data_IF_001111673488
#
_entry.id   IF_001111673488
#
_cell.length_a   1.000
_cell.length_b   1.000
_cell.length_c   1.000
_cell.angle_alpha   90.00
_cell.angle_beta   90.00
_cell.angle_gamma   90.00
#
_symmetry.space_group_name_H-M   'P 1'
#
loop_
_entity.id
_entity.type
_entity.pdbx_description
1 polymer ?
#
# COMPACT_ATOMS: atom_id res chain seq x y z
N UNK A 1 -1.65 -1.28 25.32
CA UNK A 1 -1.11 -1.33 23.62
C UNK A 1 -1.54 -2.46 22.98
N UNK A 2 -1.56 -1.36 21.56
CA UNK A 2 -2.07 -2.20 20.31
C UNK A 2 -0.72 -2.57 19.64
N UNK A 3 -1.02 -4.02 19.11
CA UNK A 3 0.26 -4.66 18.18
C UNK A 3 -0.76 -5.04 17.25
N UNK A 4 0.31 -4.85 16.21
CA UNK A 4 0.06 -5.63 14.54
C UNK A 4 1.63 -5.54 13.77
N UNK A 5 1.20 -6.31 12.52
CA UNK A 5 2.28 -6.86 11.66
C UNK A 5 2.14 -5.71 10.61
N UNK A 6 3.01 -4.99 9.50
CA UNK A 6 3.22 -3.90 8.86
C UNK A 6 4.21 -4.04 7.63
N UNK A 7 3.79 -5.48 6.68
CA UNK A 7 4.49 -5.93 5.46
C UNK A 7 3.95 -4.52 4.48
N UNK A 8 4.59 -4.66 3.17
CA UNK A 8 4.37 -4.19 2.18
C UNK A 8 4.13 -5.53 1.47
N UNK A 9 3.66 -5.24 0.17
CA UNK A 9 3.27 -6.35 -0.92
C UNK A 9 2.98 -6.03 -2.14
N UNK A 10 2.39 -6.92 -3.20
CA UNK A 10 1.91 -6.62 -4.50
C UNK A 10 0.37 -6.34 -4.60
N UNK A 11 -0.70 -5.34 -4.76
CA UNK A 11 -1.91 -5.44 -4.46
C UNK A 11 -2.74 -5.55 -5.83
N UNK A 12 -4.08 -5.42 -5.54
CA UNK A 12 -4.67 -5.57 -6.79
C UNK A 12 -5.91 -4.82 -6.67
N UNK A 13 -6.76 -4.38 -7.95
CA UNK A 13 -7.58 -4.22 -7.18
C UNK A 13 -8.34 -4.23 -9.29
N UNK A 14 -9.64 -4.76 -8.74
CA UNK A 14 -10.86 -5.02 -10.40
C UNK A 14 -10.52 -3.92 -11.44
N UNK A 15 -10.84 -4.59 -12.29
CA UNK A 15 -10.77 -3.59 -13.96
C UNK A 15 -12.71 -3.19 -13.68
N UNK A 16 -13.16 -3.61 -13.09
CA UNK A 16 -14.81 -3.46 -12.90
C UNK A 16 -15.33 -3.90 -11.76
N UNK A 17 -16.99 -3.32 -11.18
CA UNK A 17 -17.09 -3.81 -10.42
C UNK A 17 -18.43 -5.11 -10.09
N UNK A 18 -18.01 -5.61 -11.44
CA UNK A 18 -18.61 -7.34 -12.02
C UNK A 18 -18.07 -8.23 -10.79
N UNK A 19 -18.53 -8.83 -10.18
CA UNK A 19 -18.23 -9.93 -9.04
C UNK A 19 -17.22 -11.13 -9.55
N UNK A 20 -17.16 -10.90 -11.10
CA UNK A 20 -16.16 -12.12 -11.82
C UNK A 20 -14.67 -10.81 -11.59
N UNK A 21 -14.69 -9.75 -11.81
CA UNK A 21 -13.39 -8.86 -11.94
C UNK A 21 -12.93 -8.92 -10.49
N UNK A 22 -13.89 -8.98 -9.17
CA UNK A 22 -13.51 -8.12 -8.11
C UNK A 22 -13.42 -10.00 -7.34
N UNK A 23 -13.34 -10.87 -7.51
CA UNK A 23 -13.10 -12.08 -7.46
C UNK A 23 -11.47 -12.75 -8.40
N UNK A 24 -11.47 -12.57 -9.27
CA UNK A 24 -10.32 -12.09 -10.04
C UNK A 24 -9.27 -11.18 -9.08
N UNK A 25 -9.60 -10.29 -9.07
CA UNK A 25 -8.43 -9.32 -8.39
C UNK A 25 -7.97 -10.08 -7.04
N UNK A 26 -8.96 -10.46 -6.00
CA UNK A 26 -8.89 -11.15 -5.09
C UNK A 26 -8.13 -12.33 -4.96
N UNK A 27 -8.63 -13.39 -6.10
CA UNK A 27 -7.69 -14.54 -6.03
C UNK A 27 -6.39 -14.06 -6.66
N UNK A 28 -6.05 -13.28 -7.32
CA UNK A 28 -4.99 -13.24 -7.56
C UNK A 28 -3.74 -12.32 -6.29
N UNK A 29 -4.49 -11.60 -5.92
CA UNK A 29 -3.65 -10.71 -4.86
C UNK A 29 -3.51 -12.23 -3.60
N UNK A 30 -4.32 -12.96 -3.55
CA UNK A 30 -3.70 -13.79 -2.07
C UNK A 30 -3.18 -15.04 -2.66
N UNK A 31 -3.73 -15.68 -4.16
CA UNK A 31 -3.17 -17.22 -4.40
C UNK A 31 -2.44 -17.11 -5.22
N UNK A 32 -1.85 -15.69 -6.22
CA UNK A 32 -0.47 -16.02 -7.26
C UNK A 32 0.58 -16.36 -6.77
N UNK A 33 1.17 -16.81 -6.04
CA UNK A 33 2.27 -17.11 -5.32
C UNK A 33 3.25 -17.99 -6.44
N UNK A 34 4.50 -17.88 -6.76
CA UNK A 34 5.26 -18.34 -7.74
C UNK A 34 6.74 -18.00 -7.09
N UNK A 35 7.50 -19.26 -7.62
CA UNK A 35 9.28 -18.71 -7.56
C UNK A 35 9.80 -17.21 -7.91
N UNK A 36 9.20 -17.04 -8.53
CA UNK A 36 9.68 -15.19 -9.06
C UNK A 36 8.75 -14.17 -8.07
N UNK A 37 7.91 -14.47 -7.51
CA UNK A 37 6.92 -13.23 -6.84
C UNK A 37 6.53 -13.67 -5.97
N UNK A 38 6.44 -14.72 -4.58
CA UNK A 38 6.69 -14.74 -3.40
C UNK A 38 6.85 -14.05 -2.49
N UNK A 39 7.98 -13.29 -2.77
CA UNK A 39 8.59 -11.97 -1.91
C UNK A 39 7.65 -10.94 -1.85
N UNK A 40 6.75 -10.55 -3.01
CA UNK A 40 5.43 -9.70 -2.65
C UNK A 40 4.30 -10.07 -2.71
N UNK A 41 4.16 -11.40 -2.46
CA UNK A 41 2.50 -12.06 -2.19
C UNK A 41 2.34 -11.58 -0.41
N UNK A 42 1.05 -11.32 -0.56
CA UNK A 42 0.18 -10.94 0.38
C UNK A 42 -0.30 -11.58 1.40
N UNK A 43 -0.75 -13.52 1.04
CA UNK A 43 -1.16 -14.09 1.64
C UNK A 43 0.20 -14.81 2.20
N UNK A 44 1.54 -14.87 1.39
CA UNK A 44 2.83 -15.55 2.11
C UNK A 44 3.27 -14.71 3.40
N UNK A 45 3.52 -13.43 3.65
CA UNK A 45 3.17 -12.88 4.61
C UNK A 45 2.57 -13.17 5.74
N UNK A 46 1.20 -12.73 5.50
CA UNK A 46 0.44 -12.26 6.41
C UNK A 46 -0.92 -13.89 7.04
N UNK A 47 -0.70 -14.57 5.98
CA UNK A 47 -1.37 -15.80 6.50
C UNK A 47 -0.98 -16.40 7.76
N UNK A 48 0.61 -16.84 7.61
CA UNK A 48 1.01 -17.83 9.09
C UNK A 48 0.63 -16.62 10.14
N UNK A 49 0.94 -15.24 10.09
CA UNK A 49 0.85 -14.75 11.25
C UNK A 49 -0.69 -14.21 11.57
N UNK A 50 -1.71 -14.46 10.93
CA UNK A 50 -3.25 -14.20 11.13
C UNK A 50 -3.97 -15.39 10.95
N UNK A 51 -3.72 -16.34 10.52
CA UNK A 51 -4.16 -17.47 10.28
C UNK A 51 -3.71 -19.04 10.68
N UNK A 52 -2.68 -18.73 11.29
CA UNK A 52 -1.84 -19.64 12.02
C UNK A 52 -1.49 -20.82 10.50
N UNK A 53 -1.33 -20.50 9.39
CA UNK A 53 -0.66 -21.32 8.39
C UNK A 53 -0.53 -20.64 7.08
N UNK A 54 0.52 -21.39 6.71
CA UNK A 54 1.00 -20.66 5.36
C UNK A 54 0.34 -21.24 3.98
N UNK A 55 -0.34 -19.88 2.87
CA UNK A 55 -0.94 -20.82 2.07
C UNK A 55 -0.29 -21.59 0.91
N UNK A 56 -1.64 -22.90 0.69
CA UNK A 56 -1.17 -24.12 0.27
C UNK A 56 -0.81 -23.94 -0.85
N UNK A 57 -1.26 -22.85 -1.89
CA UNK A 57 -0.50 -22.96 -3.16
C UNK A 57 0.67 -22.19 -3.01
N UNK A 58 1.71 -21.21 -2.01
CA UNK A 58 2.82 -21.02 -1.96
C UNK A 58 3.69 -22.12 -1.54
N UNK A 59 2.98 -23.33 -0.69
CA UNK A 59 3.47 -24.33 0.11
C UNK A 59 3.90 -25.48 -1.20
N UNK A 60 3.19 -25.16 -2.08
CA UNK A 60 3.63 -26.14 -3.32
C UNK A 60 4.03 -25.54 -4.41
N UNK A 61 4.57 -24.36 -4.58
CA UNK A 61 4.62 -23.59 -5.20
C UNK A 61 6.25 -23.50 -5.33
N UNK A 62 6.67 -23.50 -3.59
CA UNK A 62 8.29 -23.08 -3.48
C UNK A 62 8.46 -24.34 -3.05
N UNK A 63 7.80 -25.66 -2.87
CA UNK A 63 8.41 -26.75 -1.92
C UNK A 63 9.44 -27.69 -1.87
N UNK A 64 10.28 -27.16 -2.54
CA UNK A 64 11.90 -27.88 -3.42
C UNK A 64 12.86 -26.23 -2.20
N UNK A 65 12.14 -25.13 -1.93
CA UNK A 65 13.16 -24.41 -1.30
C UNK A 65 12.84 -24.04 0.15
N UNK A 66 11.77 -24.75 0.64
CA UNK A 66 10.86 -24.74 2.14
C UNK A 66 11.63 -25.02 3.06
N UNK A 67 12.38 -24.59 4.42
CA UNK A 67 12.47 -25.47 5.18
C UNK A 67 11.64 -26.12 5.82
N UNK A 68 11.84 -27.08 6.81
CA UNK A 68 10.87 -27.75 7.65
C UNK A 68 10.59 -26.57 8.27
N UNK A 69 8.81 -26.55 7.68
CA UNK A 69 8.11 -25.88 8.45
C UNK A 69 7.70 -26.31 10.38
N UNK A 70 8.23 -26.42 11.11
CA UNK A 70 7.51 -27.31 12.54
C UNK A 70 6.21 -26.42 13.31
N UNK A 71 5.30 -27.26 13.97
CA UNK A 71 4.64 -26.27 14.89
C UNK A 71 4.98 -25.34 15.99
N UNK A 72 6.30 -25.62 16.14
CA UNK A 72 6.49 -24.40 17.07
C UNK A 72 7.04 -23.23 16.74
N UNK A 73 7.37 -23.31 15.41
CA UNK A 73 7.40 -22.23 14.26
C UNK A 73 6.50 -21.48 13.94
N UNK A 74 5.17 -22.20 13.68
CA UNK A 74 3.70 -21.72 13.84
C UNK A 74 3.66 -21.43 15.13
N UNK A 75 3.56 -21.81 16.43
CA UNK A 75 2.81 -21.19 17.65
C UNK A 75 3.60 -19.80 17.89
N UNK A 76 4.93 -19.97 17.61
CA UNK A 76 5.72 -18.28 17.44
C UNK A 76 5.82 -17.60 16.76
N UNK A 77 4.83 -17.90 15.35
CA UNK A 77 4.53 -17.17 14.06
C UNK A 77 3.26 -16.53 14.92
N UNK A 78 2.45 -17.20 14.75
CA UNK A 78 0.71 -16.79 14.91
C UNK A 78 0.61 -16.67 16.81
N UNK A 79 0.91 -15.77 16.97
CA UNK A 79 0.48 -14.86 18.18
C UNK A 79 -0.65 -14.07 17.82
N UNK A 80 -1.50 -13.35 18.55
CA UNK A 80 -2.76 -12.31 18.56
C UNK A 80 -2.17 -11.10 18.50
N UNK A 81 -2.50 -10.30 17.29
CA UNK A 81 -2.58 -9.34 16.43
C UNK A 81 -3.83 -8.34 16.59
N UNK A 82 -3.62 -7.41 17.29
CA UNK A 82 -5.08 -6.38 17.16
C UNK A 82 -5.20 -5.34 15.93
N UNK A 83 -4.13 -5.24 15.04
CA UNK A 83 -5.30 -5.03 14.23
C UNK A 83 -3.27 -5.78 12.27
N UNK A 84 -4.16 -4.88 11.57
CA UNK A 84 -3.50 -5.17 10.37
C UNK A 84 -2.73 -3.42 9.74
N UNK A 85 -1.45 -4.09 9.29
CA UNK A 85 -0.48 -2.48 9.46
C UNK A 85 -0.19 -2.96 8.21
N UNK A 86 -0.35 -2.10 7.09
CA UNK A 86 0.35 -2.15 5.30
C UNK A 86 0.62 -1.16 4.86
N UNK A 87 1.91 -1.44 4.13
CA UNK A 87 2.57 -0.46 3.03
C UNK A 87 2.01 -0.28 1.42
N UNK A 88 1.25 0.04 1.67
CA UNK A 88 0.82 0.37 -0.08
C UNK A 88 0.65 1.60 -1.31
N UNK A 89 1.47 1.71 -1.86
CA UNK A 89 1.57 2.52 -2.74
C UNK A 89 1.20 2.83 -4.22
N UNK A 90 0.72 1.38 -4.48
CA UNK A 90 -0.04 1.27 -6.41
C UNK A 90 -0.75 -0.30 -5.94
N UNK A 91 -1.38 -0.09 -6.96
CA UNK A 91 -1.44 -1.49 -7.53
C UNK A 91 -1.55 -1.93 -8.86
N UNK A 92 -2.26 -3.29 -9.27
CA UNK A 92 -2.24 -4.26 -10.85
C UNK A 92 -3.69 -3.89 -10.65
N UNK A 93 -4.24 -3.37 -12.06
CA UNK A 93 -6.07 -3.62 -12.24
C UNK A 93 -6.07 -5.35 -13.06
N UNK A 94 -6.69 -5.77 -12.63
CA UNK A 94 -7.07 -7.18 -12.67
C UNK A 94 -8.51 -7.52 -13.46
N UNK A 95 -8.66 -8.39 -14.31
CA UNK A 95 -10.16 -8.72 -14.56
C UNK A 95 -10.33 -10.15 -15.10
N UNK A 96 -11.47 -10.66 -14.88
CA UNK A 96 -11.52 -12.19 -14.94
C UNK A 96 -11.20 -12.40 -16.45
N UNK A 97 -10.87 -13.73 -16.21
CA UNK A 97 -9.93 -14.59 -17.89
C UNK A 97 -10.94 -16.10 -17.19
N UNK A 98 -11.45 -16.66 -18.54
CA UNK A 98 -12.05 -17.77 -18.54
C UNK A 98 -10.86 -18.88 -18.35
N UNK A 99 -9.80 -19.14 -19.05
CA UNK A 99 -8.50 -19.97 -19.10
C UNK A 99 -7.75 -19.71 -17.91
N UNK A 100 -7.37 -18.37 -17.25
CA UNK A 100 -6.67 -18.35 -16.32
C UNK A 100 -7.30 -17.80 -14.95
N UNK A 101 -8.34 -17.76 -14.55
CA UNK A 101 -8.97 -17.06 -13.63
C UNK A 101 -9.11 -15.70 -13.22
N UNK A 102 -7.76 -15.56 -13.89
CA UNK A 102 -7.60 -13.41 -14.26
C UNK A 102 -6.48 -13.16 -14.74
N UNK A 103 -6.46 -12.36 -15.33
CA UNK A 103 -5.73 -11.16 -16.04
C UNK A 103 -5.10 -10.12 -15.89
N UNK A 104 -4.19 -10.10 -15.93
CA UNK A 104 -3.38 -8.78 -15.71
C UNK A 104 -3.96 -7.22 -16.39
N UNK A 105 -4.76 -6.11 -16.46
CA UNK A 105 -4.48 -5.19 -17.13
C UNK A 105 -3.08 -4.71 -17.92
N UNK A 106 -3.00 -4.37 -18.97
CA UNK A 106 -1.95 -3.56 -19.53
C UNK A 106 -2.35 -2.33 -19.24
N UNK A 107 -1.49 -1.02 -18.87
CA UNK A 107 -1.10 0.56 -18.75
C UNK A 107 -1.16 0.76 -19.83
N UNK A 108 -2.14 2.28 -20.81
CA UNK A 108 -1.87 2.42 -21.35
C UNK A 108 -0.37 3.83 -21.69
N UNK A 109 -0.11 3.62 -22.67
CA UNK A 109 1.23 5.08 -22.50
C UNK A 109 1.39 5.99 -22.48
N UNK A 110 1.84 6.48 -21.67
CA UNK A 110 1.96 7.70 -20.88
C UNK A 110 0.79 7.67 -19.54
N UNK A 111 0.45 6.59 -18.94
CA UNK A 111 -0.07 6.33 -17.80
C UNK A 111 0.87 6.65 -16.13
N UNK A 112 -0.06 7.50 -15.73
CA UNK A 112 0.95 8.55 -14.45
C UNK A 112 1.45 7.62 -13.84
N UNK A 113 2.99 8.43 -13.37
CA UNK A 113 3.78 7.91 -12.34
C UNK A 113 4.28 8.51 -11.63
N UNK A 114 4.74 7.86 -10.30
CA UNK A 114 5.45 9.18 -9.24
C UNK A 114 7.46 9.13 -10.21
N UNK A 115 7.86 9.49 -9.08
CA UNK A 115 9.42 9.98 -9.54
C UNK A 115 10.06 8.51 -9.76
N UNK A 116 9.68 7.26 -8.69
CA UNK A 116 9.95 5.99 -8.76
C UNK A 116 9.64 5.16 -9.92
N UNK A 117 8.66 6.03 -10.83
CA UNK A 117 8.19 5.20 -11.91
C UNK A 117 7.23 4.39 -11.53
N UNK A 118 6.57 4.24 -10.24
CA UNK A 118 5.68 3.78 -9.97
C UNK A 118 4.08 4.34 -10.40
N UNK A 119 3.31 3.02 -10.70
CA UNK A 119 1.97 3.81 -11.19
C UNK A 119 1.39 4.49 -10.34
N UNK A 120 0.38 5.21 -10.34
CA UNK A 120 -0.93 6.33 -9.51
C UNK A 120 -1.71 5.56 -9.80
N UNK A 121 -2.68 4.82 -8.58
CA UNK A 121 -3.37 3.75 -8.65
C UNK A 121 -4.30 3.74 -7.82
N UNK A 122 -5.06 4.94 -7.53
CA UNK A 122 -5.49 5.60 -5.71
C UNK A 122 -6.74 4.27 -5.26
N UNK A 123 -7.34 3.79 -6.62
CA UNK A 123 -8.59 2.49 -6.39
C UNK A 123 -7.94 1.30 -5.64
N UNK A 124 -6.81 1.25 -5.09
CA UNK A 124 -5.80 0.26 -4.49
C UNK A 124 -5.99 0.50 -2.87
N UNK A 125 -6.31 2.27 -2.73
CA UNK A 125 -6.72 2.25 -0.96
C UNK A 125 -8.45 1.58 -0.85
N UNK A 126 -8.84 1.38 -1.69
CA UNK A 126 -10.34 0.71 -1.49
C UNK A 126 -9.93 -0.76 -0.95
N UNK A 127 -9.94 -1.49 -2.57
CA UNK A 127 -9.96 -2.49 -2.66
C UNK A 127 -8.88 -3.54 -1.46
N UNK A 128 -7.70 -3.23 -1.70
CA UNK A 128 -6.81 -3.82 -0.72
C UNK A 128 -7.14 -3.88 0.94
N UNK A 129 -7.42 -3.03 1.69
CA UNK A 129 -8.26 -2.62 2.71
C UNK A 129 -9.73 -3.57 2.86
N UNK A 130 -10.46 -3.64 1.67
CA UNK A 130 -11.56 -4.23 1.80
C UNK A 130 -11.16 -5.93 1.54
N UNK A 131 -10.14 -5.88 0.72
CA UNK A 131 -9.72 -7.89 0.70
C UNK A 131 -8.83 -7.88 1.88
N UNK A 132 -8.56 -7.39 2.38
CA UNK A 132 -7.67 -7.95 4.10
C UNK A 132 -8.40 -7.71 4.89
N UNK A 133 -9.33 -6.83 5.09
CA UNK A 133 -10.30 -7.19 6.05
C UNK A 133 -11.17 -8.41 6.00
N UNK A 134 -11.56 -8.56 4.58
CA UNK A 134 -12.44 -9.78 4.42
C UNK A 134 -11.69 -10.98 4.89
N UNK A 135 -10.43 -10.99 4.83
CA UNK A 135 -9.55 -12.15 4.41
C UNK A 135 -9.59 -12.66 6.55
N UNK A 136 -8.74 -11.39 6.87
CA UNK A 136 -8.22 -10.98 8.10
C UNK A 136 -8.68 -10.65 9.15
N UNK A 137 -10.13 -10.51 9.34
CA UNK A 137 -11.22 -9.90 10.14
C UNK A 137 -10.38 -9.03 11.46
N UNK A 138 -9.82 -8.48 10.76
CA UNK A 138 -8.79 -7.20 11.71
C UNK A 138 -9.19 -5.91 11.24
N UNK A 139 -9.09 -4.84 11.54
CA UNK A 139 -8.74 -3.37 11.20
C UNK A 139 -7.65 -3.01 11.05
N UNK A 140 -7.49 -2.32 9.91
CA UNK A 140 -6.17 -1.68 9.21
C UNK A 140 -5.57 -0.42 9.37
N UNK A 141 -4.56 -0.54 9.27
CA UNK A 141 -4.04 1.17 9.22
C UNK A 141 -3.11 0.78 7.79
N UNK A 142 -3.14 1.64 6.89
CA UNK A 142 -2.22 2.54 6.03
C UNK A 142 -0.83 2.81 6.71
N UNK A 143 0.25 1.89 6.61
CA UNK A 143 1.73 2.17 7.83
C UNK A 143 2.46 3.29 6.56
N UNK A 144 2.17 2.81 5.62
CA UNK A 144 2.88 4.18 4.37
C UNK A 144 2.02 3.97 3.38
N UNK A 145 1.94 5.33 2.61
CA UNK A 145 1.33 5.28 1.52
C UNK A 145 2.17 7.02 1.22
N UNK A 146 2.43 7.39 0.27
CA UNK A 146 2.92 8.28 -0.45
C UNK A 146 3.72 8.90 -1.89
N UNK A 147 4.16 9.73 -2.15
CA UNK A 147 4.79 9.91 -3.79
C UNK A 147 6.11 10.71 -3.48
N UNK A 148 7.15 10.07 -4.19
CA UNK A 148 8.05 10.53 -4.25
C UNK A 148 8.32 11.54 -5.69
N UNK A 149 8.62 13.01 -5.48
CA UNK A 149 8.26 13.85 -6.64
C UNK A 149 10.20 14.78 -6.05
N UNK A 150 10.24 15.47 -7.53
CA UNK A 150 11.29 16.47 -7.72
C UNK A 150 10.88 17.10 -6.82
N UNK A 151 11.00 17.30 -6.03
CA UNK A 151 10.35 18.98 -4.95
C UNK A 151 12.16 20.29 -5.56
N UNK A 152 11.86 21.13 -5.14
CA UNK A 152 12.74 21.99 -5.25
C UNK A 152 12.12 23.29 -4.93
N UNK A 153 13.01 24.24 -4.06
CA UNK A 153 12.76 25.10 -3.19
C UNK A 153 12.72 26.29 -4.09
N UNK A 154 11.20 26.78 -4.42
CA UNK A 154 10.79 28.31 -5.63
C UNK A 154 11.68 29.17 -5.15
N UNK A 155 11.69 30.51 -6.02
CA UNK A 155 11.90 31.56 -5.83
C UNK A 155 11.38 32.41 -4.83
N UNK A 156 10.19 32.09 -4.60
CA UNK A 156 9.42 32.86 -3.05
C UNK A 156 9.73 31.93 -1.57
N UNK A 157 11.05 30.95 -1.97
CA UNK A 157 11.08 30.28 -1.04
C UNK A 157 10.39 29.06 -0.34
N UNK A 158 9.46 28.63 -0.79
CA UNK A 158 8.30 27.53 -0.39
C UNK A 158 8.66 26.80 -1.71
N UNK A 159 7.70 25.52 -1.25
CA UNK A 159 8.16 24.15 -2.32
C UNK A 159 6.61 23.93 -2.13
N UNK A 160 6.24 23.99 -3.76
CA UNK A 160 5.27 24.05 -4.21
C UNK A 160 4.83 22.46 -5.00
N UNK A 161 4.13 21.64 -4.23
CA UNK A 161 4.05 20.01 -4.48
C UNK A 161 2.98 19.84 -4.73
N UNK A 162 2.05 20.37 -6.11
CA UNK A 162 0.41 20.19 -5.72
C UNK A 162 0.16 18.77 -6.15
N UNK A 163 1.59 18.41 -7.11
CA UNK A 163 1.12 16.90 -7.45
C UNK A 163 0.81 15.90 -5.97
N UNK A 164 1.70 16.08 -5.37
CA UNK A 164 1.70 15.14 -3.93
C UNK A 164 0.48 15.67 -3.27
N UNK A 165 0.09 16.59 -3.48
CA UNK A 165 -1.62 17.19 -2.73
C UNK A 165 -2.44 16.48 -3.77
N UNK A 166 -2.18 16.57 -4.59
CA UNK A 166 -3.46 15.76 -6.02
C UNK A 166 -3.37 14.31 -5.59
N UNK A 167 -2.22 13.61 -5.13
CA UNK A 167 -1.83 12.31 -5.05
C UNK A 167 -2.52 11.78 -3.87
N UNK A 168 -2.24 12.30 -2.73
CA UNK A 168 -2.77 12.02 -1.51
C UNK A 168 -4.13 12.29 -1.58
N UNK A 169 -5.16 13.51 -2.07
CA UNK A 169 -6.43 13.69 -2.38
C UNK A 169 -7.11 12.73 -2.88
N UNK A 170 -6.60 11.79 -4.22
CA UNK A 170 -7.04 11.10 -4.65
C UNK A 170 -7.09 9.50 -3.67
N UNK A 171 -5.88 8.98 -3.34
CA UNK A 171 -5.49 8.26 -2.47
C UNK A 171 -6.55 7.98 -0.87
N UNK A 172 -6.47 9.23 -0.32
CA UNK A 172 -7.26 9.59 1.01
C UNK A 172 -8.76 9.13 0.36
N UNK A 173 -9.72 10.32 -0.94
CA UNK A 173 -10.65 9.74 -0.94
C UNK A 173 -10.89 8.34 -1.39
N UNK A 174 -10.03 7.09 -1.97
CA UNK A 174 -10.61 5.90 -2.09
C UNK A 174 -10.33 5.13 -0.66
N UNK A 175 -9.72 5.97 0.12
CA UNK A 175 -9.32 5.39 1.64
C UNK A 175 -10.74 5.49 2.80
N UNK A 176 -11.19 7.09 2.48
CA UNK A 176 -12.06 7.28 2.85
C UNK A 176 -13.67 6.38 2.34
N UNK A 177 -13.79 6.11 1.14
CA UNK A 177 -15.15 5.62 0.46
C UNK A 177 -14.74 4.01 1.12
N UNK A 178 -13.85 3.55 1.45
CA UNK A 178 -13.55 1.88 2.16
C UNK A 178 -14.25 2.40 3.73
N UNK A 179 -13.49 3.40 4.21
CA UNK A 179 -14.60 3.86 5.97
C UNK A 179 -16.37 4.50 5.35
N UNK A 180 -16.95 5.02 4.65
CA UNK A 180 -18.04 5.26 3.97
C UNK A 180 -19.19 3.77 3.88
N UNK A 181 -18.34 2.84 3.81
CA UNK A 181 -18.52 1.53 3.16
C UNK A 181 -18.54 0.40 4.38
N UNK A 182 -17.72 1.32 5.81
CA UNK A 182 -18.07 0.00 7.41
C UNK A 182 -16.73 -1.22 6.93
N UNK A 183 -15.82 -0.77 5.73
CA UNK A 183 -14.63 -1.42 6.07
C UNK A 183 -13.62 -1.30 7.38
N UNK A 184 -13.12 -2.18 8.33
CA UNK A 184 -12.66 -1.18 9.29
C UNK A 184 -11.26 -0.72 9.06
N UNK A 185 -11.03 0.41 8.45
CA UNK A 185 -9.80 1.36 8.59
C UNK A 185 -10.04 1.96 9.27
N UNK A 186 -8.47 1.82 10.02
CA UNK A 186 -8.47 2.52 11.19
C UNK A 186 -7.53 3.79 11.63
N UNK A 187 -6.51 3.87 9.91
CA UNK A 187 -5.70 5.25 10.65
C UNK A 187 -4.72 5.16 9.43
N UNK A 188 -4.19 5.99 8.72
CA UNK A 188 -3.35 6.59 7.75
C UNK A 188 -2.27 7.33 7.51
N UNK A 189 -1.20 6.67 8.05
CA UNK A 189 0.53 7.26 7.87
C UNK A 189 0.92 7.79 6.61
N UNK A 190 1.26 8.95 6.52
CA UNK A 190 2.01 9.28 4.89
C UNK A 190 3.28 9.01 4.86
N UNK A 191 3.99 8.53 4.19
CA UNK A 191 5.27 8.48 3.71
C UNK A 191 5.99 9.47 2.77
N UNK A 192 6.41 10.36 3.58
CA UNK A 192 6.85 10.30 4.96
C UNK A 192 7.29 11.80 5.18
N UNK A 193 7.28 11.83 6.75
CA UNK A 193 7.17 12.88 7.35
C UNK A 193 8.09 14.32 6.39
N UNK A 194 9.86 13.45 6.68
CA UNK A 194 10.36 14.23 6.50
C UNK A 194 11.31 13.77 4.80
N UNK A 195 11.66 14.67 4.15
CA UNK A 195 13.11 13.60 2.94
C UNK A 195 13.71 12.80 4.08
N UNK A 196 14.12 11.65 3.71
CA UNK A 196 14.97 11.01 4.11
C UNK A 196 15.70 9.98 2.94
N UNK A 197 16.71 8.81 3.43
CA UNK A 197 17.20 7.74 2.38
C UNK A 197 16.47 7.01 2.36
N UNK A 198 16.28 6.75 0.77
CA UNK A 198 15.73 5.96 0.07
C UNK A 198 16.30 4.64 -0.37
N UNK A 199 17.14 3.90 0.17
CA UNK A 199 17.23 2.90 0.22
C UNK A 199 18.52 2.64 -1.09
N UNK A 200 18.34 2.08 -2.12
CA UNK A 200 19.31 1.68 -3.21
C UNK A 200 19.27 3.58 -3.79
N UNK A 201 18.42 4.13 -3.88
CA UNK A 201 18.33 5.70 -3.92
C UNK A 201 19.05 6.72 -3.62
N UNK A 202 19.55 6.29 -2.55
CA UNK A 202 20.29 7.22 -1.13
C UNK A 202 19.19 8.40 -1.15
N UNK A 203 19.89 9.91 -1.34
CA UNK A 203 18.78 10.86 -1.04
C UNK A 203 18.00 11.78 -2.31
N UNK A 204 18.34 10.62 -3.30
CA UNK A 204 17.63 11.43 -4.94
C UNK A 204 16.15 11.09 -5.24
N UNK A 205 15.14 10.95 -4.18
CA UNK A 205 14.01 10.57 -4.10
C UNK A 205 13.30 10.85 -2.63
N UNK A 206 12.73 12.06 -2.88
CA UNK A 206 11.98 12.66 -2.49
C UNK A 206 10.58 12.43 -1.80
N UNK A 207 9.87 11.97 -0.38
CA UNK A 207 8.65 11.31 -0.15
C UNK A 207 8.47 12.51 0.85
N UNK A 208 9.19 13.02 1.85
CA UNK A 208 8.67 14.16 2.41
C UNK A 208 7.50 15.00 2.08
N UNK A 209 6.73 15.46 3.54
CA UNK A 209 6.04 16.59 3.40
C UNK A 209 6.29 17.45 4.18
N UNK A 210 7.57 17.28 4.39
CA UNK A 210 8.79 18.65 5.10
C UNK A 210 9.65 18.10 4.29
N UNK A 211 10.10 19.36 3.85
CA UNK A 211 11.82 19.23 2.78
C UNK A 211 12.94 19.28 3.96
N UNK A 212 14.03 18.53 3.11
CA UNK A 212 14.89 19.09 3.77
C UNK A 212 16.24 18.99 3.19
N UNK A 213 17.05 20.29 3.61
CA UNK A 213 18.04 20.56 2.69
C UNK A 213 19.15 19.62 3.59
N UNK A 214 19.69 18.74 2.81
CA UNK A 214 20.77 17.51 3.05
C UNK A 214 22.39 18.39 3.30
N UNK A 215 22.60 19.65 2.83
CA UNK A 215 23.78 20.32 3.19
C UNK A 215 23.75 20.95 4.56
N UNK A 216 22.51 22.19 4.74
CA UNK A 216 22.47 22.85 6.01
C UNK A 216 21.69 21.92 6.65
N UNK A 217 20.57 20.90 6.63
CA UNK A 217 19.89 20.48 7.48
C UNK A 217 18.81 21.50 7.72
N UNK A 218 18.11 22.37 7.39
CA UNK A 218 17.08 23.07 7.50
C UNK A 218 15.66 22.12 6.74
N UNK A 219 14.93 22.40 7.31
CA UNK A 219 13.80 22.15 7.32
C UNK A 219 12.25 22.83 7.07
N UNK A 220 11.96 22.93 5.88
CA UNK A 220 10.60 23.56 4.71
C UNK A 220 9.38 22.55 5.16
N UNK A 221 8.03 22.89 5.69
CA UNK A 221 6.88 22.24 5.39
C UNK A 221 6.63 22.38 4.40
N UNK A 222 6.72 21.62 3.43
CA UNK A 222 5.99 21.69 2.06
C UNK A 222 4.64 22.45 1.60
N UNK A 223 3.63 22.42 0.94
CA UNK A 223 2.67 22.63 0.87
C UNK A 223 1.84 22.19 0.79
N UNK A 224 2.00 20.06 0.21
CA UNK A 224 1.41 19.22 0.71
C UNK A 224 1.28 18.83 2.36
N UNK A 225 2.22 19.23 3.01
CA UNK A 225 2.14 19.17 4.86
C UNK A 225 1.28 20.03 5.30
N UNK A 226 0.98 21.57 4.65
CA UNK A 226 0.46 22.33 5.25
C UNK A 226 -1.34 21.98 4.58
N UNK A 227 -1.28 21.50 3.65
CA UNK A 227 -2.58 20.29 3.06
C UNK A 227 -3.37 19.21 3.84
N UNK A 228 -1.98 18.35 4.19
CA UNK A 228 -2.37 17.21 5.18
C UNK A 228 -2.56 17.44 6.66
N UNK A 229 -2.48 18.65 6.93
CA UNK A 229 -2.91 19.29 8.27
C UNK A 229 -4.18 19.90 8.60
N UNK A 230 -4.70 20.20 7.05
CA UNK A 230 -5.89 20.58 7.39
C UNK A 230 -7.42 19.34 7.03
N UNK A 231 -6.15 18.02 6.20
CA UNK A 231 -6.86 17.11 6.47
C UNK A 231 -6.95 16.40 7.70
N UNK A 232 -6.29 15.90 8.38
CA UNK A 232 -6.29 15.83 9.79
C UNK A 232 -7.37 16.89 10.43
N UNK A 233 -7.39 17.91 10.63
CA UNK A 233 -7.54 18.88 11.43
C UNK A 233 -9.48 18.64 11.04
N UNK A 234 -9.49 18.07 9.77
CA UNK A 234 -11.17 17.84 9.28
C UNK A 234 -11.43 16.77 9.57
N UNK A 235 -10.73 15.93 10.20
CA UNK A 235 -10.94 14.36 9.79
C UNK A 235 -11.62 14.13 8.93
N UNK A 236 -10.68 14.36 7.61
CA UNK A 236 -10.93 14.16 6.25
C UNK A 236 -11.56 14.71 5.46
N UNK A 237 -12.66 16.03 6.13
CA UNK A 237 -13.79 16.46 5.34
C UNK A 237 -13.44 17.14 4.42
N UNK A 238 -12.18 17.76 4.03
CA UNK A 238 -11.76 18.66 2.95
C UNK A 238 -11.22 17.46 1.64
N UNK A 239 -11.29 16.31 1.65
CA UNK A 239 -10.82 15.31 0.81
C UNK A 239 -12.05 15.25 -0.01
N UNK A 240 -11.43 15.56 -1.36
CA UNK A 240 -12.60 15.59 -2.69
C UNK A 240 -12.85 14.24 -3.37
#
# INVERSE_FOLDING_TARGET
IKVGFAPTGAFTYPKSNDEKDVEAAKNMMFKNITQDNWVWNVAWWNDPVYLGQYPKEGLEALAAYLPEITSEDMELIHQPLDFIGMNIYNGQMVSADDQTSWKLEERYIGFPQTGMKWPITPEVLYWAPKFLCERYKKPIYITENGLASPDMIAADGKIHDENRIAFLDQYLHYYRKASDEDIPVAGYFVWSLMDNFEWAFGYTERFGIVYVDYTSQERTIKESGKWYKKVIGSNGEIIK
#
